data_IF_997850864633
#
_entry.id   IF_997850864633
#
_cell.length_a   1.000
_cell.length_b   1.000
_cell.length_c   1.000
_cell.angle_alpha   90.00
_cell.angle_beta   90.00
_cell.angle_gamma   90.00
#
_symmetry.space_group_name_H-M   'P 1'
#
loop_
_entity.id
_entity.type
_entity.pdbx_description
1 polymer ?
#
# COMPACT_ATOMS: atom_id res chain seq x y z
N UNK A 1 1.02 10.74 0.99
CA UNK A 1 1.02 11.42 0.04
C UNK A 1 1.86 10.68 -1.46
N UNK A 2 0.90 10.27 -2.23
CA UNK A 2 1.60 9.17 -3.29
C UNK A 2 1.71 9.63 -4.27
N UNK A 3 3.33 8.88 -5.44
CA UNK A 3 3.89 9.64 -6.32
C UNK A 3 3.64 8.50 -7.29
N UNK A 4 2.82 9.05 -8.46
CA UNK A 4 2.38 7.83 -9.66
C UNK A 4 3.07 7.65 -10.67
N UNK A 5 3.68 6.30 -10.83
CA UNK A 5 4.46 5.73 -11.87
C UNK A 5 5.12 6.89 -13.51
N UNK A 6 4.25 7.85 -13.48
CA UNK A 6 4.81 8.98 -13.92
C UNK A 6 5.01 10.05 -13.61
N UNK A 7 5.56 9.94 -12.17
CA UNK A 7 5.80 10.56 -11.68
C UNK A 7 4.63 12.24 -11.22
N UNK A 8 3.64 11.93 -11.18
CA UNK A 8 2.49 13.15 -11.38
C UNK A 8 1.40 12.95 -10.32
N UNK A 9 1.09 13.84 -9.20
CA UNK A 9 0.19 13.20 -8.23
C UNK A 9 -1.20 12.05 -9.06
N UNK A 10 -1.36 11.45 -8.05
CA UNK A 10 -2.67 10.48 -8.56
C UNK A 10 -3.72 10.69 -7.81
N UNK A 11 -4.77 10.69 -8.92
CA UNK A 11 -6.19 11.46 -8.08
C UNK A 11 -7.07 10.31 -7.17
N UNK A 12 -7.20 10.82 -6.32
CA UNK A 12 -8.30 10.05 -5.33
C UNK A 12 -9.50 9.67 -5.52
N UNK A 13 -9.81 9.90 -6.84
CA UNK A 13 -11.25 9.00 -7.51
C UNK A 13 -12.08 10.11 -7.71
N UNK A 14 -12.25 11.73 -7.77
CA UNK A 14 -13.28 12.73 -7.75
C UNK A 14 -12.33 13.29 -9.09
N UNK A 15 -13.40 13.90 -10.43
CA UNK A 15 -13.03 14.78 -11.35
C UNK A 15 -12.64 16.04 -11.25
N UNK A 16 -12.76 16.30 -9.88
CA UNK A 16 -12.23 17.76 -9.03
C UNK A 16 -10.74 17.83 -8.82
N UNK A 17 -10.16 16.33 -8.50
CA UNK A 17 -8.78 16.52 -7.63
C UNK A 17 -7.55 17.11 -8.49
N UNK A 18 -7.56 17.36 -9.67
CA UNK A 18 -6.57 17.82 -10.01
C UNK A 18 -6.38 19.60 -9.74
N UNK A 19 -7.51 19.79 -9.53
CA UNK A 19 -7.54 21.33 -9.16
C UNK A 19 -7.46 21.41 -7.41
N UNK A 20 -7.74 20.39 -7.05
CA UNK A 20 -7.66 20.78 -5.33
C UNK A 20 -6.63 20.51 -4.69
N UNK A 21 -5.37 19.00 -5.11
CA UNK A 21 -4.68 18.72 -5.19
C UNK A 21 -3.02 20.04 -5.73
N UNK A 22 -4.04 20.60 -6.76
CA UNK A 22 -3.17 21.80 -7.63
C UNK A 22 -3.13 22.55 -6.43
N UNK A 23 -4.15 22.85 -5.67
CA UNK A 23 -3.81 24.22 -4.44
C UNK A 23 -2.70 23.96 -3.48
N UNK A 24 -2.88 22.92 -3.07
CA UNK A 24 -1.59 22.10 -2.46
C UNK A 24 -0.08 22.18 -2.86
N UNK A 25 -0.18 22.11 -4.53
CA UNK A 25 1.16 22.56 -5.16
C UNK A 25 1.09 24.24 -5.90
N UNK A 26 0.29 25.05 -5.52
CA UNK A 26 -0.13 26.23 -6.02
C UNK A 26 0.52 27.37 -4.80
N UNK A 27 1.10 26.83 -3.78
CA UNK A 27 2.32 28.11 -3.75
C UNK A 27 3.15 27.57 -4.56
N UNK A 28 2.97 27.22 -5.69
CA UNK A 28 3.87 27.12 -7.18
C UNK A 28 3.72 27.95 -8.33
N UNK A 29 2.73 28.80 -8.09
CA UNK A 29 2.95 30.06 -9.32
C UNK A 29 4.37 30.96 -9.03
N UNK A 30 5.68 30.06 -9.10
CA UNK A 30 6.53 30.90 -9.33
C UNK A 30 7.46 28.92 -9.45
N UNK A 31 7.49 28.37 -10.62
CA UNK A 31 7.99 28.22 -11.75
C UNK A 31 8.52 26.91 -11.08
N UNK A 32 7.71 26.17 -10.18
CA UNK A 32 8.08 24.47 -9.53
C UNK A 32 7.68 23.19 -9.99
N UNK A 33 8.71 22.84 -10.56
CA UNK A 33 8.27 21.08 -11.11
C UNK A 33 7.64 20.14 -9.83
N UNK A 34 6.66 19.06 -10.43
CA UNK A 34 6.27 18.49 -9.65
C UNK A 34 7.57 17.57 -8.65
N UNK A 35 7.46 17.52 -7.74
CA UNK A 35 8.29 16.45 -6.73
C UNK A 35 8.33 14.62 -7.56
N UNK A 36 9.59 14.34 -8.15
CA UNK A 36 10.00 13.29 -8.35
C UNK A 36 10.74 12.00 -7.33
N UNK A 37 9.94 11.07 -7.41
CA UNK A 37 11.15 10.02 -6.40
C UNK A 37 12.75 10.43 -6.67
N UNK A 38 13.41 10.86 -7.73
CA UNK A 38 14.59 11.48 -7.47
C UNK A 38 14.62 12.23 -6.86
N UNK A 39 14.05 13.28 -6.84
CA UNK A 39 14.38 14.58 -5.77
C UNK A 39 13.96 14.00 -4.53
N UNK A 40 13.30 13.15 -4.34
CA UNK A 40 13.24 12.60 -2.46
C UNK A 40 14.65 11.77 -2.12
N UNK A 41 14.74 10.93 -3.38
CA UNK A 41 15.99 9.92 -3.25
C UNK A 41 17.44 10.97 -3.27
N UNK A 42 17.17 12.20 -3.41
CA UNK A 42 18.66 13.31 -3.71
C UNK A 42 18.81 13.61 -2.30
N UNK A 43 17.32 13.92 -1.75
CA UNK A 43 17.00 14.65 -0.54
C UNK A 43 16.85 14.22 1.29
N UNK A 44 16.80 12.75 0.36
CA UNK A 44 16.33 11.52 1.78
C UNK A 44 16.99 10.30 1.59
N UNK A 45 17.96 10.26 3.01
CA UNK A 45 18.55 8.94 2.78
C UNK A 45 18.02 7.41 3.28
N UNK A 46 16.70 7.73 3.61
CA UNK A 46 15.72 6.92 4.41
C UNK A 46 15.08 5.97 3.16
N UNK A 47 14.80 4.65 3.62
CA UNK A 47 13.49 4.10 2.67
C UNK A 47 12.43 4.86 1.94
N UNK A 48 12.25 5.23 0.79
CA UNK A 48 11.10 5.36 -0.08
C UNK A 48 10.10 4.50 -0.39
N UNK A 49 8.86 4.65 -0.19
CA UNK A 49 7.81 4.26 -0.60
C UNK A 49 6.62 4.99 -1.75
N UNK A 50 6.60 4.08 -3.02
CA UNK A 50 5.60 4.37 -3.80
C UNK A 50 3.84 4.48 -3.39
N UNK A 51 3.09 4.93 -3.55
CA UNK A 51 2.24 5.02 -3.71
C UNK A 51 1.23 5.13 -5.58
N UNK A 52 0.27 4.58 -5.29
CA UNK A 52 -0.54 5.23 -6.28
C UNK A 52 -0.51 4.65 -7.46
N UNK A 53 -1.62 3.83 -8.13
CA UNK A 53 -2.52 3.36 -9.24
C UNK A 53 -0.94 2.19 -9.73
N UNK A 54 0.12 1.84 -9.04
CA UNK A 54 0.85 0.82 -9.80
C UNK A 54 0.05 -0.67 -9.66
N UNK A 55 0.78 -1.04 -10.87
CA UNK A 55 0.45 -2.68 -10.96
C UNK A 55 1.46 -3.44 -10.75
N UNK A 56 1.30 -4.77 -10.51
CA UNK A 56 2.65 -5.74 -10.78
C UNK A 56 3.77 -5.27 -11.52
N UNK A 57 3.65 -5.07 -12.47
CA UNK A 57 4.48 -4.87 -14.11
C UNK A 57 5.22 -3.61 -13.82
N UNK A 58 4.39 -2.58 -12.96
CA UNK A 58 5.03 -1.06 -12.95
C UNK A 58 5.71 -1.11 -11.35
N UNK A 59 5.55 -1.50 -10.57
CA UNK A 59 6.02 -1.95 -9.35
C UNK A 59 7.30 -2.67 -9.51
N UNK A 60 7.44 -3.89 -10.15
CA UNK A 60 8.79 -4.27 -10.91
C UNK A 60 9.38 -3.18 -10.93
N UNK A 61 9.14 -2.44 -12.62
CA UNK A 61 9.72 -1.47 -12.72
C UNK A 61 10.79 -0.77 -11.24
N UNK A 62 9.60 -0.04 -10.81
CA UNK A 62 10.27 1.15 -9.68
C UNK A 62 11.16 0.84 -8.51
N UNK A 63 10.68 -0.47 -8.50
CA UNK A 63 11.71 -1.33 -7.36
C UNK A 63 13.06 -2.13 -7.52
N UNK A 64 12.73 -2.51 -9.11
CA UNK A 64 14.36 -3.14 -9.67
C UNK A 64 15.41 -2.01 -10.24
N UNK A 65 14.38 -0.74 -10.53
CA UNK A 65 15.07 0.74 -10.56
C UNK A 65 16.12 1.23 -9.80
N UNK A 66 15.37 0.82 -8.40
CA UNK A 66 15.56 1.30 -7.09
C UNK A 66 15.35 3.23 -7.13
N UNK A 67 14.57 3.37 -7.76
CA UNK A 67 13.40 4.53 -7.66
C UNK A 67 12.89 4.61 -6.50
N UNK A 68 12.26 3.35 -6.26
CA UNK A 68 11.51 3.01 -4.85
C UNK A 68 11.87 1.92 -4.03
N UNK A 69 11.80 1.63 -2.43
CA UNK A 69 12.54 0.58 -1.75
C UNK A 69 10.99 -0.30 -1.93
N UNK A 70 10.21 0.43 -1.99
CA UNK A 70 8.65 -0.73 -1.44
C UNK A 70 7.54 0.23 -2.39
N UNK A 71 6.62 -0.54 -2.19
CA UNK A 71 5.27 -0.08 -2.82
C UNK A 71 3.79 -0.46 -2.27
N UNK A 72 2.92 0.74 -2.16
CA UNK A 72 1.58 -0.32 -1.45
C UNK A 72 0.50 0.04 -2.41
N UNK A 73 -0.49 -0.70 -1.57
CA UNK A 73 -1.65 -1.45 -2.62
C UNK A 73 -2.55 -0.55 -1.83
N UNK A 74 -3.84 0.00 -2.04
CA UNK A 74 -5.22 0.66 -1.65
C UNK A 74 -5.75 -0.19 -2.29
N UNK A 75 -6.86 0.43 -3.32
CA UNK A 75 -7.83 -0.10 -4.15
C UNK A 75 -7.71 -1.79 -4.41
N UNK A 76 -6.50 -2.26 -5.00
CA UNK A 76 -6.35 -3.72 -5.52
C UNK A 76 -6.66 -4.42 -4.09
N UNK A 77 -5.94 -4.24 -2.88
CA UNK A 77 -6.43 -5.21 -1.80
C UNK A 77 -8.12 -5.05 -1.07
N UNK A 78 -8.79 -4.08 -1.90
CA UNK A 78 -10.05 -4.02 -1.21
C UNK A 78 -10.53 -5.22 -1.98
N UNK A 79 -10.63 -5.40 -3.16
CA UNK A 79 -11.02 -6.54 -3.45
C UNK A 79 -10.79 -7.93 -3.31
N UNK A 80 -9.49 -7.35 -3.57
CA UNK A 80 -8.16 -8.89 -3.41
C UNK A 80 -7.49 -9.35 -2.30
N UNK A 81 -7.98 -9.68 -1.30
CA UNK A 81 -7.58 -10.00 -0.20
C UNK A 81 -5.94 -11.03 -0.13
N UNK A 82 -5.98 -11.49 -0.97
CA UNK A 82 -4.78 -12.38 -1.40
C UNK A 82 -3.92 -11.87 -2.47
N UNK A 83 -3.72 -10.20 -2.94
CA UNK A 83 -2.86 -9.60 -3.88
C UNK A 83 -1.74 -9.91 -4.15
N UNK A 84 -0.72 -10.30 -3.04
CA UNK A 84 0.61 -11.25 -3.01
C UNK A 84 0.47 -12.39 -3.67
N UNK A 85 -0.43 -12.85 -3.66
CA UNK A 85 -0.07 -14.51 -3.78
C UNK A 85 -0.30 -14.16 -5.58
N UNK A 86 -1.48 -13.55 -5.66
CA UNK A 86 -2.18 -13.37 -7.19
C UNK A 86 -1.00 -12.46 -7.89
N UNK A 87 0.10 -11.52 -7.63
CA UNK A 87 1.23 -11.27 -8.08
C UNK A 87 1.97 -11.96 -8.02
N UNK A 88 2.02 -13.24 -7.74
CA UNK A 88 3.51 -14.10 -7.43
C UNK A 88 3.17 -14.75 -8.36
N UNK A 89 1.88 -15.43 -8.43
CA UNK A 89 1.78 -16.75 -9.97
C UNK A 89 0.71 -16.22 -10.75
N UNK A 90 0.85 -14.65 -11.15
CA UNK A 90 0.38 -13.86 -12.35
C UNK A 90 -1.36 -14.76 -12.41
N UNK A 91 -2.07 -14.45 -11.54
CA UNK A 91 -3.51 -14.80 -11.03
C UNK A 91 -4.85 -13.55 -11.47
N UNK A 92 -5.72 -13.91 -11.92
CA UNK A 92 -6.51 -12.81 -12.37
C UNK A 92 -6.60 -12.05 -10.96
N UNK A 93 -7.00 -10.95 -11.27
CA UNK A 93 -7.38 -10.06 -10.19
C UNK A 93 -9.17 -9.92 -10.27
N UNK A 94 -9.54 -9.88 -9.07
CA UNK A 94 -11.13 -9.60 -8.79
C UNK A 94 -11.20 -8.05 -9.77
N UNK A 95 -12.52 -7.63 -10.16
CA UNK A 95 -12.99 -6.60 -10.19
C UNK A 95 -13.12 -5.12 -9.30
N UNK A 96 -12.78 -4.34 -9.67
CA UNK A 96 -12.72 -3.04 -8.64
C UNK A 96 -13.86 -2.98 -8.22
N UNK A 97 -14.00 -2.43 -6.74
CA UNK A 97 -15.17 -2.05 -5.78
C UNK A 97 -15.52 -0.97 -6.44
N UNK A 98 -16.83 -0.79 -6.49
CA UNK A 98 -17.46 0.65 -6.28
C UNK A 98 -16.69 1.45 -5.34
N UNK A 99 -16.72 2.83 -5.62
CA UNK A 99 -16.01 4.09 -4.58
C UNK A 99 -16.68 4.14 -3.27
N UNK A 100 -18.33 3.77 -3.63
CA UNK A 100 -19.10 3.79 -2.41
C UNK A 100 -18.67 2.84 -0.82
N UNK A 101 -18.08 1.64 -1.70
CA UNK A 101 -17.49 1.02 -0.47
C UNK A 101 -15.99 1.57 0.10
N UNK A 102 -15.64 2.33 -0.50
CA UNK A 102 -14.11 2.60 0.16
C UNK A 102 -14.49 2.94 1.82
N UNK A 103 -14.91 3.92 1.84
CA UNK A 103 -14.94 4.64 3.23
C UNK A 103 -16.50 5.06 3.89
N UNK A 104 -17.76 3.91 3.69
CA UNK A 104 -18.38 4.30 4.23
C UNK A 104 -18.97 3.41 5.33
N UNK A 105 -19.10 3.66 6.43
CA UNK A 105 -19.66 3.00 7.46
C UNK A 105 -20.76 2.11 7.41
N UNK A 106 -21.62 2.76 6.75
CA UNK A 106 -23.71 2.21 6.32
C UNK A 106 -23.75 1.25 5.51
N UNK A 107 -22.19 1.02 5.00
CA UNK A 107 -22.37 -0.46 4.35
C UNK A 107 -22.05 -2.01 4.93
N UNK A 108 -21.48 -1.92 6.41
CA UNK A 108 -21.28 -2.80 6.79
C UNK A 108 -20.54 -4.06 6.70
N UNK A 109 -21.16 -4.95 5.92
CA UNK A 109 -20.57 -6.34 5.27
C UNK A 109 -19.84 -5.90 4.09
N UNK A 110 -20.28 -5.40 3.61
CA UNK A 110 -20.45 -5.58 2.21
C UNK A 110 -18.73 -4.65 1.28
N UNK A 111 -18.28 -6.05 0.51
CA UNK A 111 -17.49 -5.42 0.29
C UNK A 111 -16.35 -5.09 1.30
N UNK A 112 -16.77 -5.67 2.29
CA UNK A 112 -15.39 -5.19 3.71
C UNK A 112 -14.48 -6.52 3.95
N UNK A 113 -15.54 -7.82 4.55
CA UNK A 113 -14.59 -8.78 4.74
C UNK A 113 -14.86 -10.04 3.78
N UNK A 114 -15.42 -10.07 2.78
CA UNK A 114 -16.31 -10.99 2.14
C UNK A 114 -15.54 -11.56 0.57
N UNK A 115 -14.81 -10.97 0.46
CA UNK A 115 -13.46 -11.47 -0.49
C UNK A 115 -12.90 -12.93 -0.55
N UNK A 116 -12.99 -14.04 -1.12
CA UNK A 116 -12.24 -15.06 -0.71
C UNK A 116 -10.98 -15.03 -1.50
N UNK A 117 -9.99 -15.75 -1.04
CA UNK A 117 -8.68 -15.92 -1.63
C UNK A 117 -8.95 -16.78 -3.51
N UNK A 118 -8.64 -16.45 -4.14
CA UNK A 118 -8.22 -16.92 -5.24
C UNK A 118 -7.90 -18.55 -5.24
N UNK A 119 -8.96 -19.11 -6.35
CA UNK A 119 -9.18 -20.90 -5.77
C UNK A 119 -8.50 -21.42 -7.37
N UNK A 120 -7.06 -21.71 -7.36
CA UNK A 120 -6.31 -21.74 -9.00
C UNK A 120 -7.18 -23.49 -9.33
N UNK A 121 -8.14 -23.17 -10.23
CA UNK A 121 -8.28 -24.53 -11.33
C UNK A 121 -7.04 -25.55 -11.20
N UNK A 122 -7.51 -26.75 -10.81
CA UNK A 122 -5.91 -28.07 -10.72
C UNK A 122 -5.84 -27.60 -12.24
N UNK A 123 -4.81 -27.15 -12.99
CA UNK A 123 -3.80 -26.63 -13.84
C UNK A 123 -2.72 -25.81 -13.06
N UNK A 124 -1.10 -26.62 -13.84
CA UNK A 124 -0.08 -25.78 -13.28
C UNK A 124 -0.34 -24.66 -13.28
N UNK A 125 0.66 -24.12 -12.30
CA UNK A 125 1.08 -22.41 -12.46
C UNK A 125 1.74 -22.08 -13.52
N UNK A 126 1.33 -21.26 -14.98
CA UNK A 126 1.81 -20.93 -16.17
C UNK A 126 3.03 -20.33 -15.75
N UNK A 127 3.10 -19.35 -14.44
CA UNK A 127 4.57 -19.42 -13.99
C UNK A 127 4.55 -18.82 -12.53
N UNK A 128 5.27 -19.74 -12.12
CA UNK A 128 5.53 -19.23 -10.13
C UNK A 128 6.22 -18.10 -10.58
N UNK A 129 6.96 -17.30 -10.03
CA UNK A 129 7.97 -16.68 -9.77
C UNK A 129 8.42 -16.59 -8.80
N UNK A 130 9.40 -17.82 -8.68
CA UNK A 130 10.42 -18.07 -7.80
C UNK A 130 11.81 -17.65 -7.62
N UNK A 131 11.99 -16.64 -6.54
CA UNK A 131 12.78 -15.79 -6.87
C UNK A 131 13.42 -16.84 -5.56
N UNK A 132 14.82 -16.77 -6.24
CA UNK A 132 16.25 -17.18 -5.08
C UNK A 132 16.13 -15.96 -4.42
N UNK A 133 16.18 -16.55 -2.63
CA UNK A 133 15.46 -15.00 -1.56
C UNK A 133 17.45 -14.74 -1.07
N UNK A 134 17.56 -13.71 -1.90
CA UNK A 134 19.39 -13.15 -1.34
C UNK A 134 18.63 -12.90 -0.05
N UNK A 135 19.93 -12.18 0.35
CA UNK A 135 20.03 -11.95 2.01
C UNK A 135 19.07 -10.12 2.18
N UNK A 136 18.54 -10.01 3.00
CA UNK A 136 17.80 -8.59 3.53
C UNK A 136 18.71 -7.57 2.77
N UNK A 137 18.31 -6.49 1.74
CA UNK A 137 19.14 -5.78 1.05
C UNK A 137 18.55 -4.26 1.78
N UNK A 138 19.66 -3.84 2.25
CA UNK A 138 20.19 -2.02 3.10
C UNK A 138 20.30 -1.27 1.88
N UNK A 139 19.92 -0.20 2.26
CA UNK A 139 20.23 0.96 1.53
C UNK A 139 21.75 1.44 2.02
N UNK A 140 22.99 0.26 1.36
CA UNK A 140 24.02 1.30 1.25
C UNK A 140 24.41 2.14 0.26
N UNK A 141 25.02 3.26 0.82
CA UNK A 141 25.64 4.15 0.32
C UNK A 141 26.56 4.17 -0.96
N UNK A 142 27.93 3.14 -0.82
CA UNK A 142 28.95 2.92 -0.83
C UNK A 142 29.30 1.91 -2.49
N UNK A 143 28.24 1.31 -2.85
CA UNK A 143 28.24 0.88 -4.09
C UNK A 143 26.79 -0.12 -4.88
N UNK A 144 26.59 0.95 -5.91
CA UNK A 144 25.51 0.90 -6.99
C UNK A 144 25.68 -0.66 -7.56
N UNK A 145 25.16 -1.75 -7.32
CA UNK A 145 25.48 -3.03 -8.42
C UNK A 145 25.14 -2.60 -9.90
N UNK A 146 25.65 -3.20 -10.69
CA UNK A 146 25.75 -2.77 -12.48
C UNK A 146 24.25 -3.29 -12.55
N UNK A 147 23.85 -2.49 -13.21
CA UNK A 147 22.46 -2.39 -14.14
C UNK A 147 22.08 -3.95 -14.54
N UNK A 148 22.66 -4.66 -14.72
CA UNK A 148 22.14 -6.03 -14.80
C UNK A 148 22.09 -6.75 -13.32
N UNK A 149 22.74 -6.82 -12.71
CA UNK A 149 23.19 -7.93 -11.38
C UNK A 149 21.65 -7.26 -10.32
N UNK A 150 21.24 -5.92 -10.52
CA UNK A 150 20.64 -4.62 -10.00
C UNK A 150 19.05 -5.60 -10.31
N UNK A 151 18.93 -6.00 -11.53
CA UNK A 151 17.36 -6.30 -12.47
C UNK A 151 17.18 -7.73 -12.17
N UNK A 152 18.26 -8.68 -11.26
CA UNK A 152 18.13 -9.97 -11.14
C UNK A 152 17.58 -10.25 -10.13
N UNK A 153 18.16 -9.46 -8.97
CA UNK A 153 17.98 -9.30 -7.23
C UNK A 153 16.69 -8.02 -6.73
N UNK A 154 16.36 -7.28 -7.44
CA UNK A 154 15.45 -6.12 -7.23
C UNK A 154 14.26 -6.20 -8.09
N UNK A 155 13.47 -7.96 -6.36
CA UNK A 155 12.35 -7.65 -6.94
C UNK A 155 12.07 -7.78 -6.01
N UNK A 156 10.16 -7.16 -6.08
CA UNK A 156 9.56 -6.71 -4.94
C UNK A 156 8.49 -8.17 -3.89
N UNK A 157 8.95 -8.84 -4.25
CA UNK A 157 9.32 -10.08 -3.14
C UNK A 157 10.64 -10.64 -2.21
N UNK A 158 11.68 -9.96 -2.57
CA UNK A 158 12.84 -9.44 -1.98
C UNK A 158 12.36 -9.11 -0.72
N UNK A 159 13.33 -9.58 0.27
CA UNK A 159 13.19 -9.16 1.96
C UNK A 159 14.07 -7.90 1.71
N UNK A 160 13.33 -6.76 2.79
CA UNK A 160 14.25 -4.93 2.91
C UNK A 160 14.48 -5.18 4.50
N UNK A 161 15.90 -4.64 4.71
CA UNK A 161 16.04 -3.94 5.82
C UNK A 161 14.93 -2.45 6.03
N UNK A 162 13.81 -2.70 6.19
CA UNK A 162 13.24 -1.44 6.64
C UNK A 162 13.60 -0.09 7.68
N UNK A 163 14.29 -0.72 8.96
CA UNK A 163 14.63 -0.28 10.57
C UNK A 163 15.48 -1.36 11.20
N UNK A 164 15.83 -1.08 12.16
CA UNK A 164 17.04 -2.02 12.65
C UNK A 164 15.57 -2.91 13.89
N UNK A 165 15.84 -3.89 13.58
CA UNK A 165 14.96 -5.13 14.11
C UNK A 165 13.82 -5.64 13.12
N UNK A 166 13.61 -4.23 12.12
CA UNK A 166 12.44 -4.63 11.28
C UNK A 166 13.18 -4.98 9.87
N UNK A 167 12.84 -6.22 9.65
CA UNK A 167 12.86 -7.21 7.89
C UNK A 167 11.29 -7.71 7.08
N UNK A 168 11.28 -6.50 6.42
CA UNK A 168 9.97 -7.00 5.43
C UNK A 168 10.31 -8.36 4.71
N UNK A 169 9.18 -9.11 4.82
CA UNK A 169 9.80 -10.50 3.72
C UNK A 169 9.31 -9.96 2.02
N UNK A 170 8.17 -8.72 1.88
CA UNK A 170 8.36 -8.87 1.06
C UNK A 170 8.00 -7.01 1.04
N UNK A 171 8.26 -6.25 -0.13
CA UNK A 171 8.35 -5.08 -0.92
C UNK A 171 6.83 -4.43 -0.77
N UNK A 172 5.98 -5.48 -0.90
CA UNK A 172 4.62 -5.36 -0.76
C UNK A 172 4.07 -4.53 0.66
N UNK A 173 2.90 -3.23 0.43
CA UNK A 173 2.97 -2.75 1.47
C UNK A 173 1.04 -2.43 1.73
N UNK A 174 0.59 -2.44 2.80
CA UNK A 174 -1.35 -2.37 2.53
C UNK A 174 -1.27 -1.15 3.08
N UNK A 175 -2.44 -0.35 2.74
CA UNK A 175 -2.52 0.97 3.51
C UNK A 175 -4.32 1.82 3.70
N UNK A 176 -5.25 1.19 4.16
CA UNK A 176 -6.37 1.38 3.83
C UNK A 176 -6.84 2.42 4.69
N UNK A 177 -8.26 3.25 3.80
CA UNK A 177 -9.18 3.65 5.34
C UNK A 177 -10.60 3.15 5.06
N UNK A 178 -11.17 2.88 6.28
CA UNK A 178 -12.45 1.56 5.74
C UNK A 178 -13.23 2.19 6.57
N UNK A 179 -12.96 2.95 7.94
CA UNK A 179 -14.56 3.64 8.95
C UNK A 179 -15.58 2.16 9.20
N UNK A 180 -15.12 1.06 9.22
CA UNK A 180 -16.52 0.31 9.85
C UNK A 180 -15.60 0.02 11.38
N UNK A 181 -15.28 0.67 12.28
CA UNK A 181 -15.41 0.41 13.79
C UNK A 181 -16.80 0.52 14.29
N UNK A 182 -16.26 0.15 15.56
CA UNK A 182 -18.00 0.64 16.32
C UNK A 182 -18.45 2.34 16.32
N UNK A 183 -19.29 2.53 15.90
CA UNK A 183 -19.44 4.04 15.26
C UNK A 183 -19.46 4.70 16.86
N UNK A 184 -19.84 4.78 18.03
CA UNK A 184 -20.19 5.16 19.64
C UNK A 184 -18.45 5.11 20.17
N UNK A 185 -18.12 4.13 20.17
CA UNK A 185 -16.71 3.58 20.94
C UNK A 185 -15.65 3.65 20.20
N UNK A 186 -15.50 3.68 18.98
CA UNK A 186 -14.51 3.68 18.48
C UNK A 186 -13.66 2.49 17.96
N UNK A 187 -14.00 1.66 18.99
CA UNK A 187 -13.34 0.44 19.19
C UNK A 187 -13.13 -0.15 17.52
N UNK A 188 -12.29 -1.36 17.22
CA UNK A 188 -12.05 -2.35 16.40
C UNK A 188 -13.22 -3.38 16.85
N UNK A 189 -13.93 -4.28 15.57
CA UNK A 189 -14.89 -4.86 16.07
C UNK A 189 -13.83 -6.31 15.06
N UNK A 190 -14.90 -7.44 15.50
CA UNK A 190 -14.83 -9.03 15.07
C UNK A 190 -14.37 -8.55 13.59
N UNK A 191 -15.25 -8.04 13.21
CA UNK A 191 -15.17 -7.86 11.39
C UNK A 191 -13.81 -7.28 11.06
N UNK A 192 -13.09 -6.51 11.68
CA UNK A 192 -11.41 -5.86 11.29
C UNK A 192 -10.61 -6.27 11.31
N UNK A 193 -10.52 -7.34 12.73
CA UNK A 193 -9.82 -8.54 12.63
C UNK A 193 -9.51 -9.21 11.42
N UNK A 194 -10.39 -10.19 10.72
CA UNK A 194 -11.14 -10.74 10.01
C UNK A 194 -10.56 -10.15 8.49
N UNK A 195 -10.97 -8.79 8.40
CA UNK A 195 -10.32 -7.72 7.19
C UNK A 195 -8.68 -7.85 7.02
N UNK A 196 -8.38 -7.38 8.65
CA UNK A 196 -6.63 -7.89 8.40
C UNK A 196 -6.05 -9.06 8.01
N UNK A 197 -6.36 -9.78 8.43
CA UNK A 197 -6.18 -11.26 9.08
C UNK A 197 -6.39 -11.71 7.42
N UNK A 198 -7.26 -11.52 6.46
CA UNK A 198 -7.49 -11.59 5.45
C UNK A 198 -6.14 -10.65 4.08
N UNK A 199 -5.49 -10.12 4.67
CA UNK A 199 -4.93 -8.95 4.11
C UNK A 199 -3.09 -8.98 4.64
N UNK A 200 -3.11 -10.13 5.58
CA UNK A 200 -1.38 -10.11 6.24
C UNK A 200 -0.73 -10.96 5.27
N UNK A 201 -0.69 -11.48 4.49
CA UNK A 201 0.63 -11.78 3.53
C UNK A 201 0.82 -10.53 2.84
N UNK A 202 0.71 -9.51 3.02
CA UNK A 202 1.42 -8.04 2.62
C UNK A 202 2.54 -8.32 3.63
N UNK A 203 3.89 -7.47 3.26
CA UNK A 203 5.13 -7.41 3.63
C UNK A 203 5.20 -6.59 4.68
N UNK A 204 3.68 -5.34 4.98
CA UNK A 204 3.79 -4.15 5.98
C UNK A 204 2.26 -3.82 6.08
N UNK A 205 1.91 -3.55 6.99
CA UNK A 205 0.24 -3.08 7.15
C UNK A 205 0.06 -1.62 7.63
N UNK A 206 0.17 -1.06 7.21
CA UNK A 206 -0.37 0.36 7.88
C UNK A 206 -1.72 0.43 8.10
N UNK A 207 -1.92 0.50 8.92
CA UNK A 207 -3.22 0.73 9.78
C UNK A 207 -4.48 2.02 8.83
N UNK A 208 -5.40 1.85 9.27
CA UNK A 208 -6.48 3.13 8.53
C UNK A 208 -6.38 3.93 9.50
N UNK A 209 -6.48 5.23 9.19
CA UNK A 209 -6.23 6.33 9.99
C UNK A 209 -6.96 6.46 11.22
N UNK A 210 -6.55 6.34 12.29
CA UNK A 210 -7.07 6.27 14.23
C UNK A 210 -6.56 7.20 14.68
N UNK A 211 -8.02 7.99 15.33
CA UNK A 211 -8.13 9.33 16.13
C UNK A 211 -7.15 9.19 17.27
N UNK A 212 -6.17 9.61 17.61
CA UNK A 212 -5.41 9.74 18.71
C UNK A 212 -6.12 10.83 20.04
N UNK A 213 -7.04 11.34 19.31
CA UNK A 213 -7.78 12.30 20.37
C UNK A 213 -9.54 12.50 20.38
N UNK A 214 -10.04 12.36 21.25
CA UNK A 214 -11.46 12.89 21.00
C UNK A 214 -11.76 14.23 19.66
N UNK A 215 -10.53 15.33 19.89
CA UNK A 215 -10.91 16.27 18.85
C UNK A 215 -10.48 16.23 17.63
N UNK A 216 -9.32 14.65 17.44
CA UNK A 216 -8.92 14.59 16.63
C UNK A 216 -10.20 13.37 15.91
N UNK A 217 -10.66 13.36 15.81
CA UNK A 217 -11.65 12.02 15.41
C UNK A 217 -12.54 13.31 14.27
N UNK A 218 -12.06 12.47 13.38
CA UNK A 218 -12.64 13.07 11.87
C UNK A 218 -14.04 13.03 10.98
N UNK A 219 -14.30 11.37 10.85
CA UNK A 219 -15.21 10.73 10.28
C UNK A 219 -16.18 9.40 11.04
N UNK A 220 -17.47 9.69 10.34
CA UNK A 220 -18.30 8.16 11.15
C UNK A 220 -17.41 7.02 10.72
N UNK A 221 -17.43 6.36 11.90
CA UNK A 221 -16.69 4.86 11.54
C UNK A 221 -15.09 4.60 11.70
N UNK A 222 -15.02 5.55 12.04
CA UNK A 222 -13.21 5.83 11.94
C UNK A 222 -13.08 4.99 13.41
N UNK A 223 -11.94 3.75 13.28
CA UNK A 223 -11.33 3.96 14.64
C UNK A 223 -10.43 5.01 15.65
N UNK A 224 -10.44 4.28 17.03
CA UNK A 224 -9.62 5.55 17.69
C UNK A 224 -8.50 4.77 18.53
N UNK A 225 -7.77 5.26 19.31
CA UNK A 225 -6.83 4.62 19.92
C UNK A 225 -6.57 5.66 21.18
N UNK A 226 -7.12 6.33 21.90
CA UNK A 226 -6.99 7.28 22.88
C UNK A 226 -7.75 6.65 24.09
N UNK A 227 -8.57 5.73 24.61
CA UNK A 227 -8.63 4.39 25.55
C UNK A 227 -8.79 3.45 25.61
N UNK A 228 -8.31 2.86 26.87
CA UNK A 228 -8.19 1.23 26.86
C UNK A 228 -8.72 0.09 26.04
N UNK A 229 -9.93 0.57 25.57
CA UNK A 229 -10.98 -0.04 25.27
C UNK A 229 -10.80 -0.14 23.87
N UNK A 230 -10.15 0.80 23.35
CA UNK A 230 -9.72 1.05 21.68
C UNK A 230 -8.51 -0.32 21.32
N UNK A 231 -7.59 0.43 22.82
CA UNK A 231 -6.03 -0.50 22.53
C UNK A 231 -6.64 -2.10 22.99
N UNK A 232 -7.19 -2.35 23.13
CA UNK A 232 -7.66 -4.05 23.50
C UNK A 232 -8.22 -4.30 22.34
N UNK A 233 -9.07 -3.87 21.09
CA UNK A 233 -9.76 -4.69 20.30
C UNK A 233 -8.99 -4.44 18.97
#
# INVERSE_FOLDING_TARGET
MGLLPNGVFGDMGSDDNTEMSTHATALASAGTRPLTFVDVNLAFNGSVMANNSYTSRTTEGVVSSGTADLVSFVRLYLSNPDLVERFQNDWPLNSAINAEYFWDASKGDECYHTFKPYQPTSGKPKHVRTVKSPAATTRSTSQRPSVSAAIENYNFFTPLQLADGLVLKKRIVYGPTRARSDPVSHVPLERNIQYYEQRASAGLIITEGTAVSEQGFGWYGAPAVYTDEQEAG
#
